data_IF_141690241268
#
_entry.id   IF_141690241268
#
_cell.length_a   1.000
_cell.length_b   1.000
_cell.length_c   1.000
_cell.angle_alpha   90.00
_cell.angle_beta   90.00
_cell.angle_gamma   90.00
#
_symmetry.space_group_name_H-M   'P 1'
#
loop_
_entity.id
_entity.type
_entity.pdbx_description
1 polymer ?
#
# COMPACT_ATOMS: atom_id res chain seq x y z
N UNK A 1 -8.84 -39.06 -56.61
CA UNK A 1 -9.06 -38.48 -55.33
C UNK A 1 -8.75 -39.41 -54.08
N UNK A 2 -8.60 -40.75 -53.84
CA UNK A 2 -8.40 -41.45 -52.73
C UNK A 2 -6.90 -41.51 -52.52
N UNK A 3 -5.72 -41.36 -53.10
CA UNK A 3 -4.92 -41.02 -53.20
C UNK A 3 -4.41 -40.05 -52.39
N UNK A 4 -4.87 -38.45 -52.80
CA UNK A 4 -4.61 -37.51 -52.23
C UNK A 4 -5.31 -37.28 -50.90
N UNK A 5 -6.64 -37.46 -50.59
CA UNK A 5 -7.45 -37.89 -49.33
C UNK A 5 -6.41 -38.85 -48.39
N UNK A 6 -5.81 -39.97 -48.85
CA UNK A 6 -4.15 -40.52 -47.63
C UNK A 6 -3.39 -39.64 -47.36
N UNK A 7 -2.80 -39.06 -48.67
CA UNK A 7 -1.72 -38.03 -48.65
C UNK A 7 -2.34 -37.13 -47.08
N UNK A 8 -3.77 -36.22 -47.81
CA UNK A 8 -4.42 -35.33 -46.49
C UNK A 8 -3.98 -35.40 -44.94
N UNK A 9 -4.69 -37.21 -45.12
CA UNK A 9 -4.74 -38.07 -43.94
C UNK A 9 -3.62 -37.90 -43.52
N UNK A 10 -2.61 -38.20 -43.85
CA UNK A 10 -0.75 -38.74 -43.19
C UNK A 10 -0.31 -37.32 -42.67
N UNK A 11 -0.84 -36.39 -43.85
CA UNK A 11 -0.07 -34.79 -43.25
C UNK A 11 -0.67 -33.99 -41.90
N UNK A 12 -2.22 -34.64 -41.84
CA UNK A 12 -2.92 -33.93 -40.77
C UNK A 12 -2.91 -34.49 -39.47
N UNK A 13 -2.36 -36.32 -39.51
CA UNK A 13 -1.93 -37.26 -37.98
C UNK A 13 -0.58 -36.70 -38.09
N UNK A 14 0.47 -36.29 -39.46
CA UNK A 14 1.82 -35.88 -38.63
C UNK A 14 1.98 -34.59 -37.77
N UNK A 15 1.12 -33.92 -38.33
CA UNK A 15 0.72 -32.52 -37.41
C UNK A 15 0.51 -32.62 -36.23
N UNK A 16 -0.97 -33.39 -36.26
CA UNK A 16 -1.30 -34.06 -35.13
C UNK A 16 -0.29 -34.22 -34.24
N UNK A 17 0.31 -34.97 -34.60
CA UNK A 17 1.16 -35.85 -33.56
C UNK A 17 2.57 -34.65 -33.15
N UNK A 18 2.89 -34.37 -33.69
CA UNK A 18 3.76 -32.72 -33.72
C UNK A 18 3.31 -31.77 -32.53
N UNK A 19 2.28 -31.94 -32.93
CA UNK A 19 1.24 -30.66 -31.84
C UNK A 19 1.35 -31.48 -30.44
N UNK A 20 0.99 -32.56 -30.66
CA UNK A 20 0.37 -33.05 -29.21
C UNK A 20 2.50 -33.44 -28.68
N UNK A 21 3.18 -33.21 -29.59
CA UNK A 21 3.98 -33.69 -28.87
C UNK A 21 4.92 -32.67 -28.34
N UNK A 22 4.73 -31.06 -29.20
CA UNK A 22 5.07 -29.91 -28.62
C UNK A 22 4.36 -29.93 -27.34
N UNK A 23 2.99 -29.81 -27.09
CA UNK A 23 2.38 -29.50 -25.67
C UNK A 23 3.30 -30.04 -24.60
N UNK A 24 3.36 -31.72 -25.32
CA UNK A 24 3.95 -32.51 -23.83
C UNK A 24 5.01 -31.99 -23.19
N UNK A 25 5.74 -31.73 -24.19
CA UNK A 25 6.97 -31.40 -24.12
C UNK A 25 7.09 -29.74 -23.13
N UNK A 26 6.54 -28.86 -23.87
CA UNK A 26 6.04 -27.65 -23.07
C UNK A 26 5.31 -28.21 -21.37
N UNK A 27 4.52 -28.83 -21.16
CA UNK A 27 3.48 -29.18 -20.29
C UNK A 27 4.74 -29.67 -19.04
N UNK A 28 5.88 -30.40 -19.62
CA UNK A 28 6.85 -31.32 -19.00
C UNK A 28 7.82 -30.35 -18.71
N UNK A 29 8.09 -29.14 -19.17
CA UNK A 29 9.21 -28.15 -18.95
C UNK A 29 9.64 -27.63 -17.48
N UNK A 30 10.73 -27.75 -17.08
CA UNK A 30 10.91 -27.65 -16.10
C UNK A 30 10.64 -26.19 -15.93
N UNK A 31 10.10 -25.98 -14.20
CA UNK A 31 10.46 -24.80 -13.77
C UNK A 31 11.85 -24.24 -13.36
N UNK A 32 12.04 -23.01 -13.47
CA UNK A 32 14.04 -22.22 -13.58
C UNK A 32 14.06 -22.32 -11.59
N UNK A 33 15.26 -22.65 -11.29
CA UNK A 33 15.75 -22.47 -9.90
C UNK A 33 14.98 -21.01 -9.32
N UNK A 34 14.95 -19.83 -9.88
CA UNK A 34 14.56 -18.72 -9.78
C UNK A 34 13.02 -18.18 -9.91
N UNK A 35 12.25 -19.51 -10.85
CA UNK A 35 10.71 -19.79 -10.75
C UNK A 35 10.38 -20.03 -9.34
N UNK A 36 11.10 -21.39 -9.02
CA UNK A 36 10.83 -21.99 -7.64
C UNK A 36 10.87 -21.19 -6.72
N UNK A 37 12.01 -20.35 -6.68
CA UNK A 37 12.82 -19.30 -5.13
C UNK A 37 11.67 -18.45 -5.13
N UNK A 38 11.34 -18.02 -5.84
CA UNK A 38 10.26 -16.89 -5.86
C UNK A 38 8.63 -16.96 -5.41
N UNK A 39 8.33 -18.32 -5.73
CA UNK A 39 7.33 -18.81 -4.98
C UNK A 39 7.49 -19.67 -3.62
N UNK A 40 8.92 -19.56 -3.55
CA UNK A 40 8.98 -20.38 -1.91
C UNK A 40 8.72 -19.06 -1.17
N UNK A 41 9.28 -17.68 -1.29
CA UNK A 41 9.81 -16.99 -1.06
C UNK A 41 8.19 -16.04 -0.70
N UNK A 42 7.27 -16.33 -1.53
CA UNK A 42 5.62 -15.57 -1.43
C UNK A 42 4.96 -16.46 -0.59
N UNK A 43 5.38 -18.17 -0.55
CA UNK A 43 4.49 -19.24 0.35
C UNK A 43 5.18 -18.76 2.31
N UNK A 44 6.22 -18.27 2.02
CA UNK A 44 6.92 -18.13 3.31
C UNK A 44 6.47 -16.89 4.50
N UNK A 45 4.93 -16.97 4.30
CA UNK A 45 4.29 -16.23 5.03
C UNK A 45 4.50 -16.39 6.53
N UNK A 46 5.31 -15.21 7.60
CA UNK A 46 5.18 -15.26 8.63
C UNK A 46 4.01 -14.63 9.32
N UNK A 47 3.35 -14.72 10.71
CA UNK A 47 2.68 -14.34 11.22
C UNK A 47 3.36 -13.18 11.84
N UNK A 48 2.40 -12.12 11.61
CA UNK A 48 2.86 -10.71 12.59
C UNK A 48 2.53 -11.23 14.17
N UNK A 49 3.21 -10.57 14.71
CA UNK A 49 3.37 -10.99 16.38
C UNK A 49 1.95 -9.30 16.92
N UNK A 50 2.32 -9.18 17.59
CA UNK A 50 1.27 -8.20 18.89
C UNK A 50 -0.30 -8.36 18.76
N UNK A 51 -0.91 -7.38 18.57
CA UNK A 51 -2.15 -7.00 18.93
C UNK A 51 -2.60 -6.51 17.33
N UNK A 52 -4.14 -7.13 17.13
CA UNK A 52 -4.34 -7.09 15.38
C UNK A 52 -5.35 -6.09 15.79
N UNK A 53 -5.02 -4.99 15.34
CA UNK A 53 -6.58 -3.79 14.86
C UNK A 53 -6.98 -4.25 13.50
N UNK A 54 -7.16 -5.00 12.94
CA UNK A 54 -8.10 -4.92 12.02
C UNK A 54 -9.65 -5.16 12.26
N UNK A 55 -10.34 -5.36 13.19
CA UNK A 55 -11.57 -5.14 13.83
C UNK A 55 -11.92 -3.86 13.56
N UNK A 56 -11.27 -3.22 14.30
CA UNK A 56 -11.51 -1.45 14.62
C UNK A 56 -11.45 -0.78 13.12
N UNK A 57 -10.25 -1.11 12.12
CA UNK A 57 -10.18 -0.77 10.63
C UNK A 57 -11.21 -1.14 9.90
N UNK A 58 -12.06 -2.54 10.10
CA UNK A 58 -12.95 -3.04 9.20
C UNK A 58 -14.41 -2.62 9.99
N UNK A 59 -14.28 -1.97 11.16
CA UNK A 59 -15.83 -1.83 11.53
C UNK A 59 -15.50 -0.15 11.68
N UNK A 60 -14.71 0.64 11.14
CA UNK A 60 -14.24 2.06 11.05
C UNK A 60 -15.29 2.92 10.93
N UNK A 61 -16.32 2.37 10.41
CA UNK A 61 -17.47 3.73 9.42
C UNK A 61 -18.68 3.46 10.77
N UNK A 62 -18.80 2.45 12.01
CA UNK A 62 -19.52 2.49 12.74
C UNK A 62 -18.95 2.64 13.97
N UNK A 63 -20.45 4.01 14.89
CA UNK A 63 -20.38 4.40 16.09
C UNK A 63 -20.81 3.58 17.14
N UNK A 64 -20.11 3.63 17.90
CA UNK A 64 -21.26 3.13 19.59
C UNK A 64 -20.89 1.35 19.81
N UNK A 65 -19.79 0.92 19.30
CA UNK A 65 -18.71 0.28 19.32
C UNK A 65 -17.88 -0.41 20.35
N UNK A 66 -17.45 -1.23 21.33
CA UNK A 66 -16.52 -1.28 21.94
C UNK A 66 -15.66 -2.55 20.96
N UNK A 67 -14.49 -2.66 21.96
CA UNK A 67 -13.70 -3.80 20.95
C UNK A 67 -14.24 -4.89 20.61
N UNK A 68 -15.07 -5.57 22.01
CA UNK A 68 -15.47 -7.04 21.87
C UNK A 68 -16.18 -7.42 20.98
N UNK A 69 -17.28 -6.18 20.96
CA UNK A 69 -18.39 -5.89 20.13
C UNK A 69 -17.66 -5.90 18.33
N UNK A 70 -16.81 -5.30 18.18
CA UNK A 70 -16.21 -5.06 16.62
C UNK A 70 -15.21 -6.38 16.27
N UNK A 71 -15.07 -6.93 17.41
CA UNK A 71 -14.38 -8.42 17.16
C UNK A 71 -15.01 -9.65 16.98
N UNK A 72 -16.21 -9.36 17.24
CA UNK A 72 -17.57 -10.03 17.13
C UNK A 72 -18.13 -9.73 16.04
N UNK A 73 -18.30 -8.48 15.69
CA UNK A 73 -18.69 -8.64 14.71
C UNK A 73 -17.65 -9.10 13.21
N UNK A 74 -16.63 -8.90 13.33
CA UNK A 74 -15.59 -9.54 12.38
C UNK A 74 -15.71 -11.14 12.30
N UNK A 75 -15.73 -11.77 13.30
CA UNK A 75 -15.75 -13.03 13.78
C UNK A 75 -16.94 -13.73 12.66
N UNK A 76 -18.29 -12.42 12.67
CA UNK A 76 -19.45 -13.39 12.18
C UNK A 76 -18.98 -13.09 10.47
N UNK A 77 -18.50 -11.71 10.12
CA UNK A 77 -18.26 -11.74 8.96
C UNK A 77 -17.04 -13.14 8.42
N UNK A 78 -16.29 -13.41 8.88
CA UNK A 78 -15.14 -14.27 8.47
C UNK A 78 -15.88 -15.63 8.58
N UNK A 79 -17.15 -15.79 9.32
CA UNK A 79 -18.07 -17.04 9.24
C UNK A 79 -19.01 -17.06 7.67
N UNK A 80 -19.27 -15.64 7.84
CA UNK A 80 -20.11 -15.49 6.38
C UNK A 80 -19.67 -15.60 5.39
N UNK A 81 -18.03 -15.48 5.01
CA UNK A 81 -16.72 -15.12 4.16
C UNK A 81 -16.52 -16.69 3.84
N UNK A 82 -16.38 -17.77 5.06
CA UNK A 82 -16.05 -18.95 4.85
C UNK A 82 -17.02 -20.22 4.31
N UNK A 83 -18.23 -20.02 4.79
CA UNK A 83 -19.31 -20.17 4.13
C UNK A 83 -19.65 -20.41 2.59
N UNK A 84 -20.33 -18.74 2.11
CA UNK A 84 -20.72 -19.03 0.79
C UNK A 84 -19.91 -17.67 0.66
N UNK A 85 -18.68 -17.37 0.04
CA UNK A 85 -18.19 -15.78 -0.33
C UNK A 85 -19.39 -15.56 -1.55
N UNK A 86 -20.27 -14.19 -1.18
CA UNK A 86 -20.88 -13.21 -1.91
C UNK A 86 -20.38 -11.87 -1.45
N UNK A 87 -21.07 -10.86 -2.97
CA UNK A 87 -21.10 -9.64 -2.90
C UNK A 87 -21.02 -8.43 -1.54
N UNK A 88 -21.96 -9.59 -1.03
CA UNK A 88 -22.77 -8.85 0.30
C UNK A 88 -21.65 -9.27 1.59
N UNK A 89 -20.87 -10.12 1.29
CA UNK A 89 -19.95 -10.59 2.38
C UNK A 89 -18.56 -9.81 2.32
N UNK A 90 -18.59 -8.63 1.45
CA UNK A 90 -17.70 -7.50 1.21
C UNK A 90 -18.17 -6.16 2.11
N UNK A 91 -19.37 -6.44 2.45
CA UNK A 91 -19.59 -4.79 3.78
C UNK A 91 -20.04 -5.65 5.19
N UNK A 92 -19.89 -5.23 6.36
CA UNK A 92 -19.69 -5.79 7.63
C UNK A 92 -21.31 -6.06 7.88
N UNK A 93 -21.81 -7.16 9.04
CA UNK A 93 -22.80 -7.57 9.16
C UNK A 93 -23.74 -6.72 10.01
N UNK A 94 -22.60 -5.57 10.20
CA UNK A 94 -23.20 -4.53 11.12
C UNK A 94 -24.02 -3.27 10.15
N UNK A 95 -24.13 -3.56 8.67
CA UNK A 95 -24.65 -2.54 7.63
C UNK A 95 -26.08 -2.94 7.76
N UNK A 96 -26.26 -3.99 8.19
CA UNK A 96 -28.05 -4.47 8.70
C UNK A 96 -28.85 -4.12 9.48
N UNK A 97 -28.19 -3.96 10.76
CA UNK A 97 -28.23 -3.08 11.98
C UNK A 97 -27.49 -1.62 12.36
N UNK A 98 -27.18 -1.17 11.46
CA UNK A 98 -26.58 0.54 11.50
C UNK A 98 -26.43 0.85 10.33
N UNK A 99 -26.82 2.11 10.10
CA UNK A 99 -26.30 2.70 9.03
C UNK A 99 -24.55 3.45 9.10
N UNK A 100 -23.67 2.92 8.37
CA UNK A 100 -21.89 3.65 8.21
C UNK A 100 -21.95 4.93 7.85
N UNK A 101 -21.35 5.48 8.71
CA UNK A 101 -21.41 6.84 8.88
C UNK A 101 -20.89 7.71 7.46
N UNK A 102 -22.30 8.52 7.26
CA UNK A 102 -22.04 9.11 5.73
C UNK A 102 -20.41 10.61 5.65
N UNK A 103 -19.88 10.28 5.09
CA UNK A 103 -18.36 10.93 4.85
C UNK A 103 -18.79 12.16 4.26
N UNK A 104 -18.85 13.22 3.94
CA UNK A 104 -18.99 14.14 3.07
C UNK A 104 -18.02 14.26 2.24
N UNK A 105 -17.92 14.96 0.95
CA UNK A 105 -16.08 15.27 0.58
C UNK A 105 -16.29 16.51 0.75
N UNK A 106 -16.62 16.83 0.90
CA UNK A 106 -16.57 18.73 1.62
C UNK A 106 -15.69 18.98 2.88
N UNK A 107 -15.39 17.88 3.88
CA UNK A 107 -14.99 18.11 5.26
C UNK A 107 -13.18 17.43 5.00
N UNK A 108 -13.45 17.17 3.52
CA UNK A 108 -11.76 16.27 3.08
C UNK A 108 -10.61 17.20 2.08
N UNK A 109 -9.42 17.54 2.96
CA UNK A 109 -8.67 18.04 2.43
C UNK A 109 -8.28 17.94 0.73
N UNK A 110 -8.43 18.78 0.01
CA UNK A 110 -8.11 17.87 -1.36
C UNK A 110 -6.92 17.91 -1.88
N UNK A 111 -6.39 16.52 -2.59
CA UNK A 111 -5.00 16.76 -3.17
C UNK A 111 -4.32 17.65 -4.12
N UNK A 112 -3.43 18.34 -3.62
CA UNK A 112 -3.15 19.52 -4.94
C UNK A 112 -1.61 20.06 -3.89
N UNK A 113 -1.78 21.25 -4.58
CA UNK A 113 -0.28 22.07 -4.26
C UNK A 113 -0.41 22.76 -3.05
N UNK A 114 -1.66 23.37 -2.40
CA UNK A 114 -2.17 23.79 -1.35
C UNK A 114 -2.23 22.72 -0.35
N UNK A 115 -1.20 22.68 0.87
CA UNK A 115 -1.52 22.03 1.96
C UNK A 115 -2.42 22.06 3.06
N UNK A 116 -2.67 20.85 3.53
CA UNK A 116 -4.10 20.58 4.01
C UNK A 116 -4.59 21.90 5.19
N UNK A 117 -3.39 22.29 5.94
CA UNK A 117 -3.50 23.35 7.01
C UNK A 117 -3.85 24.84 6.20
N UNK A 118 -3.51 24.90 5.02
CA UNK A 118 -3.92 26.29 4.86
C UNK A 118 -5.50 25.91 3.79
N UNK A 119 -5.70 24.78 3.70
CA UNK A 119 -6.91 25.06 3.25
C UNK A 119 -7.97 24.68 3.78
N UNK A 120 -7.61 24.28 5.18
CA UNK A 120 -8.76 24.53 6.29
C UNK A 120 -8.64 26.29 7.01
N UNK A 121 -7.77 26.96 6.87
CA UNK A 121 -7.40 27.88 6.91
C UNK A 121 -8.34 29.51 6.05
N UNK A 122 -8.52 28.95 4.92
CA UNK A 122 -8.91 29.00 3.95
C UNK A 122 -10.61 29.31 4.10
N UNK A 123 -11.28 28.34 4.68
CA UNK A 123 -12.88 27.49 5.11
C UNK A 123 -12.69 27.23 6.46
N UNK A 124 -12.62 27.79 7.27
CA UNK A 124 -12.67 26.93 8.64
C UNK A 124 -13.96 26.37 9.26
N UNK A 125 -15.21 27.62 8.51
CA UNK A 125 -16.53 26.97 8.88
C UNK A 125 -17.08 25.39 8.01
N UNK A 126 -16.81 25.69 7.00
CA UNK A 126 -17.08 24.30 6.13
C UNK A 126 -16.30 23.00 6.75
N UNK A 127 -15.24 23.30 7.10
CA UNK A 127 -14.25 21.95 8.04
C UNK A 127 -14.91 21.51 8.75
N UNK A 128 -15.38 22.65 10.02
CA UNK A 128 -16.06 22.59 11.05
C UNK A 128 -17.68 21.78 10.93
N UNK A 129 -18.17 22.41 9.86
CA UNK A 129 -19.72 21.87 9.52
C UNK A 129 -19.46 20.58 9.24
N UNK A 130 -18.32 20.35 8.21
CA UNK A 130 -18.48 18.79 7.78
C UNK A 130 -18.17 17.75 8.67
N UNK A 131 -17.07 18.53 10.01
CA UNK A 131 -16.75 17.33 11.00
C UNK A 131 -18.04 16.87 12.01
N UNK A 132 -19.02 17.98 11.64
CA UNK A 132 -19.54 18.06 13.21
C UNK A 132 -20.06 16.74 13.33
N UNK A 133 -19.98 15.98 15.03
CA UNK A 133 -21.18 14.86 14.81
C UNK A 133 -20.07 13.62 14.29
N UNK A 134 -18.50 13.97 13.84
CA UNK A 134 -17.47 12.98 14.00
C UNK A 134 -16.21 12.20 15.17
N UNK A 135 -16.56 13.10 16.41
CA UNK A 135 -15.84 12.99 17.13
C UNK A 135 -15.44 11.48 17.66
N UNK A 136 -16.71 10.62 17.29
CA UNK A 136 -16.94 9.34 17.64
C UNK A 136 -15.48 8.90 16.78
N UNK A 137 -15.50 9.23 15.40
CA UNK A 137 -14.81 8.82 14.25
C UNK A 137 -13.49 9.27 14.77
N UNK A 138 -12.98 10.49 15.20
CA UNK A 138 -11.48 10.65 15.41
C UNK A 138 -10.96 10.04 16.55
N UNK A 139 -11.70 9.94 17.69
CA UNK A 139 -11.64 8.63 18.39
C UNK A 139 -10.81 7.70 18.07
N UNK A 140 -11.32 6.79 17.62
CA UNK A 140 -11.13 5.92 17.01
C UNK A 140 -10.26 5.57 16.01
N UNK A 141 -10.16 6.74 15.24
CA UNK A 141 -9.01 7.20 14.15
C UNK A 141 -7.55 7.02 15.24
N UNK A 142 -7.60 7.95 16.50
CA UNK A 142 -6.54 7.40 16.99
C UNK A 142 -5.95 6.96 18.22
N UNK A 143 -6.98 5.86 18.14
CA UNK A 143 -6.95 4.39 18.72
C UNK A 143 -6.32 4.08 17.65
N UNK A 144 -6.31 3.35 16.31
CA UNK A 144 -5.52 2.78 15.68
C UNK A 144 -3.77 2.51 16.00
N UNK A 145 -3.70 4.12 16.40
CA UNK A 145 -2.02 3.51 16.60
C UNK A 145 -1.78 2.88 18.21
N UNK A 146 -2.73 2.61 18.73
CA UNK A 146 -2.77 1.26 20.27
C UNK A 146 -2.28 -0.52 19.24
N UNK A 147 -2.48 -0.50 18.26
CA UNK A 147 -2.39 -1.91 17.67
C UNK A 147 -1.35 -2.06 16.86
N UNK A 148 -0.50 -2.90 16.88
CA UNK A 148 0.57 -3.30 16.40
C UNK A 148 0.81 -4.10 14.78
N UNK A 149 -0.70 -4.18 14.60
CA UNK A 149 -0.42 -5.17 12.75
C UNK A 149 -2.25 -5.11 12.51
N UNK A 150 -2.26 -5.00 11.41
CA UNK A 150 -3.29 -4.39 10.33
C UNK A 150 -3.57 -5.46 9.40
N UNK A 151 -2.96 -6.90 9.78
CA UNK A 151 -3.40 -7.90 8.37
C UNK A 151 -4.79 -8.30 8.83
N UNK A 152 -5.31 -8.42 7.12
CA UNK A 152 -6.58 -8.58 6.98
C UNK A 152 -6.76 -10.71 7.36
N UNK A 153 -7.47 -10.75 8.45
CA UNK A 153 -7.87 -12.23 8.36
C UNK A 153 -8.86 -13.37 7.29
N UNK A 154 -9.14 -12.43 6.76
CA UNK A 154 -10.04 -12.82 5.45
C UNK A 154 -8.84 -13.83 4.52
N UNK A 155 -9.58 -15.49 4.64
CA UNK A 155 -8.59 -16.16 3.53
C UNK A 155 -9.18 -15.98 2.12
N UNK A 156 -8.22 -15.91 1.02
CA UNK A 156 -8.71 -15.90 -0.45
C UNK A 156 -9.66 -17.40 -0.79
N UNK A 157 -10.48 -16.83 -1.25
CA UNK A 157 -11.31 -18.15 -1.39
C UNK A 157 -12.18 -17.81 -3.26
N UNK A 158 -11.72 -18.88 -3.71
CA UNK A 158 -12.34 -19.12 -5.17
C UNK A 158 -11.82 -17.49 -6.09
N UNK A 159 -12.14 -17.29 -6.78
CA UNK A 159 -12.10 -15.92 -7.54
C UNK A 159 -12.78 -14.26 -7.12
N UNK A 160 -13.26 -14.88 -5.69
CA UNK A 160 -14.21 -13.69 -5.26
C UNK A 160 -12.86 -12.96 -4.85
N UNK A 161 -13.10 -11.33 -4.53
CA UNK A 161 -11.76 -10.01 -4.18
C UNK A 161 -12.12 -10.93 -2.90
N UNK A 162 -10.77 -10.45 -2.63
CA UNK A 162 -10.92 -10.16 -1.13
C UNK A 162 -11.88 -8.71 -0.29
N UNK A 163 -12.51 -9.12 0.83
CA UNK A 163 -13.07 -7.65 1.28
C UNK A 163 -12.28 -6.80 1.91
N UNK A 164 -12.43 -5.81 1.68
CA UNK A 164 -11.46 -4.60 1.63
C UNK A 164 -11.69 -3.25 2.96
N UNK A 165 -11.24 -3.40 4.05
CA UNK A 165 -12.34 -2.19 4.80
C UNK A 165 -12.54 -1.13 4.22
N UNK A 166 -13.64 -0.10 4.28
CA UNK A 166 -13.76 1.08 4.18
C UNK A 166 -12.78 2.09 4.60
N UNK A 167 -11.90 2.28 3.47
CA UNK A 167 -10.84 3.07 4.13
C UNK A 167 -10.81 4.91 4.00
N UNK A 168 -12.25 4.99 3.10
CA UNK A 168 -12.69 6.35 2.97
C UNK A 168 -12.16 7.38 4.65
N UNK A 169 -12.73 6.84 5.75
CA UNK A 169 -12.52 7.12 6.99
C UNK A 169 -11.30 7.58 7.66
N UNK A 170 -10.07 6.92 7.04
CA UNK A 170 -8.72 7.44 7.58
C UNK A 170 -8.56 8.20 6.66
N UNK A 171 -8.91 8.85 5.59
CA UNK A 171 -8.53 9.98 4.96
C UNK A 171 -9.05 11.58 5.31
N UNK A 172 -10.50 11.24 6.62
CA UNK A 172 -10.97 12.47 7.12
C UNK A 172 -10.02 13.08 8.39
N UNK A 173 -9.19 12.58 8.80
CA UNK A 173 -8.45 12.26 9.78
C UNK A 173 -7.71 13.72 10.04
N UNK A 174 -6.98 14.26 8.69
CA UNK A 174 -6.37 14.97 8.20
C UNK A 174 -6.61 16.49 8.73
N UNK A 175 -7.88 16.77 8.18
CA UNK A 175 -8.67 17.51 7.96
C UNK A 175 -9.21 18.18 9.23
N UNK A 176 -9.18 17.51 10.20
CA UNK A 176 -9.86 17.46 11.41
C UNK A 176 -8.81 17.79 12.38
N UNK A 177 -7.47 17.22 12.37
CA UNK A 177 -6.09 17.15 13.07
C UNK A 177 -6.00 19.15 12.76
N UNK A 178 -6.16 19.91 11.57
CA UNK A 178 -5.94 20.64 11.11
C UNK A 178 -6.92 21.58 11.39
N UNK A 179 -7.98 21.42 11.59
CA UNK A 179 -8.88 22.21 12.08
C UNK A 179 -9.15 22.42 13.73
N UNK A 180 -8.75 21.61 14.44
CA UNK A 180 -8.31 21.14 15.77
C UNK A 180 -6.73 21.96 16.32
N UNK A 181 -5.76 22.05 14.99
CA UNK A 181 -4.88 23.06 15.49
C UNK A 181 -4.90 24.86 15.11
N UNK A 182 -5.89 24.90 14.43
CA UNK A 182 -6.32 26.23 14.45
C UNK A 182 -7.06 26.57 15.14
N UNK A 183 -8.28 25.98 15.96
CA UNK A 183 -8.81 26.06 17.06
C UNK A 183 -7.93 25.99 18.62
N UNK A 184 -6.95 26.09 18.04
CA UNK A 184 -5.70 26.65 19.16
C UNK A 184 -5.47 25.14 20.12
N UNK A 185 -5.69 23.74 19.82
CA UNK A 185 -5.22 22.81 20.15
C UNK A 185 -3.95 22.34 19.48
N UNK A 186 -3.17 22.80 19.67
CA UNK A 186 -1.88 22.92 18.84
C UNK A 186 -0.98 21.19 19.44
N UNK A 187 -1.08 20.97 20.80
CA UNK A 187 -0.30 20.19 21.41
C UNK A 187 -1.21 18.75 20.78
N UNK A 188 -2.50 18.66 21.17
CA UNK A 188 -3.13 17.51 20.46
C UNK A 188 -3.03 17.34 19.57
N UNK A 189 -3.21 18.53 18.18
CA UNK A 189 -2.89 18.30 16.48
C UNK A 189 -1.82 17.31 16.40
N UNK A 190 -0.57 18.23 17.14
CA UNK A 190 0.97 17.89 16.44
C UNK A 190 0.78 16.00 17.31
N UNK A 191 0.63 16.08 18.62
CA UNK A 191 0.43 14.27 18.94
C UNK A 191 -0.70 13.24 18.13
N UNK A 192 -1.88 13.74 17.47
CA UNK A 192 -2.69 13.04 17.08
C UNK A 192 -2.18 13.20 15.59
N UNK A 193 -1.39 13.64 14.88
CA UNK A 193 -0.50 13.64 13.82
C UNK A 193 0.47 12.43 13.74
N UNK A 194 1.69 12.62 14.81
CA UNK A 194 2.66 11.43 15.02
C UNK A 194 1.64 9.72 14.89
N UNK A 195 0.50 10.14 15.71
CA UNK A 195 -0.22 8.69 16.44
C UNK A 195 -0.63 8.41 14.82
N UNK A 196 -1.20 8.88 13.91
CA UNK A 196 -1.81 8.60 12.56
C UNK A 196 -0.16 8.34 11.82
N UNK A 197 1.08 8.89 11.83
CA UNK A 197 1.96 8.46 11.00
C UNK A 197 2.42 6.69 11.76
N UNK A 198 2.28 6.64 12.94
CA UNK A 198 2.81 5.29 13.50
C UNK A 198 1.73 4.40 13.15
N UNK A 199 0.64 4.48 13.26
CA UNK A 199 -0.23 4.08 12.64
C UNK A 199 0.20 3.57 10.90
N UNK A 200 0.04 4.72 10.09
CA UNK A 200 0.51 4.42 8.83
C UNK A 200 1.44 3.42 8.57
N UNK A 201 2.96 3.55 9.12
CA UNK A 201 3.84 3.20 9.16
C UNK A 201 3.80 1.27 9.64
N UNK A 202 2.68 0.85 10.91
CA UNK A 202 2.58 -0.18 10.91
C UNK A 202 1.80 -1.06 9.66
N UNK A 203 0.23 -0.45 9.38
CA UNK A 203 -0.44 -0.26 8.39
C UNK A 203 0.36 -0.70 7.32
N UNK A 204 1.39 -0.25 6.72
CA UNK A 204 2.28 -0.16 5.35
C UNK A 204 3.19 -1.61 5.72
N UNK A 205 3.41 -2.38 6.74
CA UNK A 205 4.34 -3.17 7.09
C UNK A 205 3.53 -4.79 7.28
N UNK A 206 2.32 -4.37 7.98
CA UNK A 206 1.55 -5.48 8.18
C UNK A 206 0.84 -5.76 7.37
N UNK A 207 0.19 -4.72 6.53
CA UNK A 207 -1.29 -5.02 5.69
C UNK A 207 -1.08 -6.05 4.76
N UNK A 208 -2.19 -7.09 4.85
CA UNK A 208 -2.24 -8.13 3.84
C UNK A 208 -2.17 -8.17 2.20
N UNK A 209 -2.92 -7.13 2.09
CA UNK A 209 -3.24 -6.71 0.57
C UNK A 209 -2.15 -5.41 0.33
N UNK A 210 -1.85 -5.33 -1.34
CA UNK A 210 -1.10 -4.55 -1.72
C UNK A 210 -1.68 -2.87 -1.48
N UNK A 211 -3.40 -2.87 -1.24
CA UNK A 211 -3.92 -1.97 -1.12
C UNK A 211 -3.81 -1.34 0.62
N UNK A 212 -3.75 -2.01 1.23
CA UNK A 212 -3.17 -1.94 2.81
C UNK A 212 -2.28 -1.08 2.78
N UNK A 213 -1.12 -1.93 1.96
CA UNK A 213 0.09 -1.20 2.17
C UNK A 213 0.23 0.04 1.93
N UNK A 214 -0.57 0.49 0.92
CA UNK A 214 -0.87 1.95 -0.29
C UNK A 214 -1.73 2.71 0.63
N UNK A 215 -2.86 2.21 1.38
CA UNK A 215 -3.27 3.13 2.16
C UNK A 215 -2.33 3.89 3.58
N UNK A 216 -1.73 2.76 3.95
CA UNK A 216 -0.95 3.28 5.31
C UNK A 216 0.59 4.21 4.20
N UNK A 217 0.71 3.72 3.55
CA UNK A 217 1.73 5.24 2.86
C UNK A 217 0.98 6.25 2.47
N UNK A 218 -0.06 6.45 1.70
CA UNK A 218 -1.01 7.62 2.12
C UNK A 218 -1.03 8.20 3.57
N UNK A 219 -1.56 7.77 4.46
CA UNK A 219 -1.63 8.11 6.00
C UNK A 219 -0.30 8.68 5.95
N UNK A 220 0.88 8.16 6.37
CA UNK A 220 2.05 8.71 6.53
C UNK A 220 2.64 9.99 5.52
N UNK A 221 2.32 9.91 4.43
CA UNK A 221 2.54 10.53 3.40
C UNK A 221 1.48 12.24 4.36
N UNK A 222 0.37 12.02 4.45
CA UNK A 222 -0.73 13.54 4.81
C UNK A 222 -0.46 14.12 5.94
N UNK A 223 -0.17 12.82 6.63
CA UNK A 223 0.52 13.36 8.26
C UNK A 223 1.22 13.45 7.98
N UNK A 224 2.27 13.50 7.54
CA UNK A 224 3.93 14.35 7.30
C UNK A 224 3.62 15.51 7.09
N UNK A 225 2.85 15.38 6.27
CA UNK A 225 2.80 16.89 5.35
C UNK A 225 1.85 17.84 6.13
N UNK A 226 1.07 17.35 6.85
CA UNK A 226 0.31 18.72 7.89
C UNK A 226 1.29 19.03 8.95
N UNK A 227 2.13 17.67 9.72
CA UNK A 227 2.82 18.13 10.79
C UNK A 227 3.68 19.23 9.89
N UNK A 228 4.42 18.94 9.09
CA UNK A 228 5.53 20.15 8.32
C UNK A 228 4.79 21.38 8.24
N UNK A 229 3.57 21.51 8.12
CA UNK A 229 2.91 22.83 7.49
C UNK A 229 2.52 23.37 9.15
N UNK A 230 1.82 22.64 10.21
CA UNK A 230 2.27 22.79 11.53
C UNK A 230 3.07 23.35 12.32
N UNK A 231 4.35 23.00 12.09
CA UNK A 231 5.50 22.51 12.93
C UNK A 231 6.46 23.94 12.50
N UNK A 232 6.21 24.21 11.28
CA UNK A 232 6.64 25.37 10.38
C UNK A 232 6.30 26.49 11.73
N UNK A 233 5.33 26.75 11.61
CA UNK A 233 4.66 28.27 12.50
C UNK A 233 5.01 28.05 14.07
N UNK A 234 5.26 26.80 14.73
CA UNK A 234 6.04 26.72 15.82
C UNK A 234 7.30 27.30 16.21
N UNK A 235 8.00 27.80 17.49
CA UNK A 235 9.03 27.83 17.30
C UNK A 235 9.94 26.84 17.11
N UNK A 236 11.36 26.69 16.80
CA UNK A 236 12.49 25.64 16.31
C UNK A 236 12.64 24.91 17.30
N UNK A 237 12.16 25.45 18.46
CA UNK A 237 12.53 24.55 19.83
C UNK A 237 11.49 24.08 20.33
N UNK A 238 10.22 23.76 19.50
CA UNK A 238 9.11 23.42 19.78
C UNK A 238 9.60 21.41 20.41
N UNK A 239 9.60 21.83 21.73
CA UNK A 239 9.48 19.83 22.30
C UNK A 239 8.69 19.20 21.56
N UNK A 240 8.83 18.06 21.07
CA UNK A 240 7.71 16.92 20.80
C UNK A 240 7.79 15.90 21.37
N UNK A 241 6.91 15.40 21.96
CA UNK A 241 6.88 14.30 22.80
C UNK A 241 7.82 13.26 22.61
N UNK A 242 8.20 12.12 23.74
CA UNK A 242 8.81 10.99 23.04
C UNK A 242 8.31 9.85 22.07
N UNK A 243 6.94 9.83 21.90
CA UNK A 243 6.04 9.06 21.18
C UNK A 243 6.40 9.74 20.00
N UNK A 244 5.81 10.99 19.72
CA UNK A 244 5.88 11.62 18.41
C UNK A 244 7.49 11.80 18.00
N UNK A 245 8.62 11.79 18.98
CA UNK A 245 10.01 11.32 18.30
C UNK A 245 10.37 9.81 17.89
N UNK A 246 9.56 9.43 18.31
CA UNK A 246 9.68 7.89 17.26
C UNK A 246 9.20 7.68 16.22
N UNK A 247 7.95 8.39 16.24
CA UNK A 247 6.91 8.20 15.00
C UNK A 247 7.62 8.89 13.91
N UNK A 248 8.78 9.61 13.98
CA UNK A 248 9.16 10.47 12.81
C UNK A 248 10.80 10.15 12.73
N UNK A 249 11.20 9.39 13.81
CA UNK A 249 12.76 8.69 13.30
C UNK A 249 12.54 7.99 11.52
N UNK A 250 13.84 8.27 10.72
CA UNK A 250 14.05 7.15 9.34
C UNK A 250 12.92 5.76 9.19
N UNK A 251 12.32 5.78 8.28
CA UNK A 251 11.76 4.33 7.78
C UNK A 251 13.01 3.45 7.37
N UNK A 252 13.13 2.13 8.16
CA UNK A 252 13.82 1.13 8.09
C UNK A 252 13.64 0.63 6.55
N UNK A 253 14.41 -0.20 6.06
CA UNK A 253 13.88 -1.26 4.76
C UNK A 253 12.48 -2.25 5.11
N UNK A 254 12.14 -2.40 6.19
CA UNK A 254 11.37 -3.32 6.26
C UNK A 254 10.13 -3.13 6.70
N UNK A 255 9.94 -1.49 7.11
CA UNK A 255 9.16 -1.00 7.63
C UNK A 255 8.32 -0.32 5.59
N UNK A 256 9.34 0.25 5.22
CA UNK A 256 9.05 -0.28 3.54
C UNK A 256 8.77 -0.96 2.49
N UNK A 257 8.61 -1.80 3.40
CA UNK A 257 9.06 -3.47 2.36
C UNK A 257 7.60 -3.72 1.86
N UNK A 258 7.57 -3.98 0.78
CA UNK A 258 6.00 -4.69 0.21
C UNK A 258 5.85 -6.21 0.01
N UNK A 259 6.95 -7.50 0.52
CA UNK A 259 7.12 -8.63 0.51
C UNK A 259 5.71 -9.36 1.16
N UNK A 260 5.63 -8.51 2.69
CA UNK A 260 4.17 -9.12 3.03
C UNK A 260 2.83 -8.91 1.90
N UNK A 261 2.43 -7.29 1.80
CA UNK A 261 1.39 -7.39 0.72
C UNK A 261 1.73 -8.33 -0.62
N UNK A 262 2.70 -8.14 -1.39
CA UNK A 262 2.99 -9.49 -2.33
C UNK A 262 2.71 -10.39 -1.53
N UNK A 263 3.01 -11.18 -0.67
CA UNK A 263 2.59 -12.49 -0.39
C UNK A 263 1.10 -12.61 -0.29
N UNK A 264 0.45 -11.88 0.41
CA UNK A 264 -0.95 -11.68 -0.07
C UNK A 264 -1.70 -11.80 -1.05
N UNK A 265 -0.71 -10.54 -2.08
CA UNK A 265 -1.35 -10.94 -3.62
C UNK A 265 -1.01 -12.19 -4.25
N UNK A 266 0.09 -12.71 -3.96
CA UNK A 266 0.20 -14.17 -4.14
C UNK A 266 -0.64 -15.06 -4.10
N UNK A 267 -1.33 -15.00 -2.77
CA UNK A 267 -2.45 -15.76 -2.37
C UNK A 267 -3.64 -15.85 -2.89
N UNK A 268 -3.97 -14.48 -3.14
CA UNK A 268 -5.08 -14.18 -3.83
C UNK A 268 -5.28 -15.14 -5.37
N UNK A 269 -3.81 -14.55 -6.34
CA UNK A 269 -3.84 -15.39 -7.49
C UNK A 269 -3.57 -16.82 -7.15
N UNK A 270 -3.41 -17.64 -6.01
CA UNK A 270 -3.32 -18.86 -6.17
C UNK A 270 -4.70 -19.56 -5.46
N UNK A 271 -5.53 -18.98 -4.70
CA UNK A 271 -6.80 -19.05 -4.76
C UNK A 271 -7.72 -19.60 -5.90
N UNK A 272 -7.82 -18.04 -6.81
CA UNK A 272 -8.33 -17.99 -7.58
C UNK A 272 -7.89 -18.86 -9.48
N UNK A 273 -6.39 -19.12 -9.37
CA UNK A 273 -6.30 -20.60 -10.23
C UNK A 273 -6.59 -21.95 -9.76
N UNK A 274 -6.50 -21.49 -8.09
CA UNK A 274 -7.26 -23.03 -7.63
C UNK A 274 -8.09 -23.35 -8.28
N UNK A 275 -9.37 -22.19 -8.41
CA UNK A 275 -10.60 -22.61 -8.58
C UNK A 275 -10.67 -22.67 -10.02
N UNK A 276 -9.97 -22.01 -10.78
CA UNK A 276 -10.21 -21.84 -12.06
C UNK A 276 -9.85 -23.07 -12.74
N UNK A 277 -8.92 -23.90 -12.30
CA UNK A 277 -8.39 -25.46 -12.68
C UNK A 277 -9.13 -26.39 -12.56
N UNK A 278 -10.55 -25.98 -11.65
CA UNK A 278 -11.16 -27.59 -10.97
C UNK A 278 -11.93 -27.93 -12.46
N UNK A 279 -12.24 -26.99 -13.12
CA UNK A 279 -12.94 -28.13 -14.79
C UNK A 279 -12.29 -28.32 -15.44
N UNK A 280 -12.40 -29.27 -16.11
CA UNK A 280 -11.48 -30.46 -16.70
C UNK A 280 -11.36 -29.59 -17.78
N UNK A 281 -11.72 -28.93 -18.57
CA UNK A 281 -11.53 -28.16 -19.85
C UNK A 281 -10.49 -26.78 -19.83
N UNK A 282 -10.58 -26.45 -18.70
CA UNK A 282 -9.40 -25.37 -18.34
C UNK A 282 -8.29 -26.36 -17.97
N UNK A 283 -7.87 -27.00 -17.52
CA UNK A 283 -6.38 -27.74 -17.34
C UNK A 283 -5.79 -28.30 -18.68
N UNK A 284 -6.40 -28.16 -19.92
CA UNK A 284 -5.73 -28.33 -20.97
C UNK A 284 -4.61 -27.04 -21.38
N UNK A 285 -5.25 -25.87 -20.96
CA UNK A 285 -5.00 -24.03 -21.30
C UNK A 285 -4.38 -23.91 -20.19
N UNK A 286 -4.93 -24.10 -18.98
CA UNK A 286 -4.37 -23.85 -17.82
C UNK A 286 -3.19 -24.92 -16.76
N UNK A 287 -1.86 -24.61 -16.91
CA UNK A 287 -1.08 -25.38 -16.21
C UNK A 287 -0.91 -24.35 -14.89
N UNK A 288 -1.45 -24.73 -13.59
CA UNK A 288 -1.47 -24.35 -12.57
C UNK A 288 -0.26 -23.98 -11.81
N UNK A 289 0.43 -24.64 -12.11
CA UNK A 289 2.00 -24.87 -11.42
C UNK A 289 2.96 -23.82 -11.97
N UNK A 290 2.80 -23.88 -13.78
CA UNK A 290 3.94 -23.09 -14.88
C UNK A 290 3.01 -21.71 -14.30
N UNK A 291 1.37 -21.52 -14.25
CA UNK A 291 0.85 -19.99 -13.64
C UNK A 291 1.04 -19.62 -12.57
N UNK A 292 1.12 -20.32 -11.81
CA UNK A 292 1.71 -19.50 -10.29
C UNK A 292 3.37 -19.31 -10.14
N UNK A 293 4.23 -20.28 -10.81
CA UNK A 293 5.36 -19.85 -11.03
C UNK A 293 5.72 -18.15 -11.69
N UNK A 294 5.08 -18.23 -12.99
CA UNK A 294 4.99 -16.88 -13.70
C UNK A 294 4.56 -15.68 -12.78
N UNK A 295 3.24 -16.43 -12.15
CA UNK A 295 3.05 -15.06 -11.64
C UNK A 295 3.76 -15.07 -10.20
N UNK A 296 4.28 -15.70 -9.50
CA UNK A 296 5.37 -15.26 -8.21
C UNK A 296 6.57 -14.60 -8.93
N UNK A 297 7.16 -14.82 -10.15
CA UNK A 297 7.94 -14.22 -10.66
C UNK A 297 7.81 -12.44 -10.73
N UNK A 298 6.47 -11.83 -10.77
CA UNK A 298 5.43 -10.79 -10.81
C UNK A 298 5.79 -9.81 -9.77
N UNK A 299 5.82 -10.98 -8.33
CA UNK A 299 5.61 -10.57 -6.68
C UNK A 299 7.31 -11.02 -6.05
N UNK A 300 7.67 -11.81 -6.86
CA UNK A 300 9.18 -12.55 -5.83
C UNK A 300 10.01 -11.42 -5.35
N UNK A 301 10.52 -10.62 -6.90
CA UNK A 301 10.81 -9.43 -6.33
C UNK A 301 10.78 -8.53 -5.01
N UNK A 302 10.02 -8.61 -4.72
CA UNK A 302 9.88 -7.23 -3.29
C UNK A 302 10.36 -8.39 -1.99
N UNK A 303 10.25 -9.94 -1.99
CA UNK A 303 11.02 -10.02 -0.89
C UNK A 303 12.21 -10.70 -0.78
N UNK A 304 13.33 -10.50 -1.75
CA UNK A 304 14.74 -11.01 -2.44
C UNK A 304 15.51 -9.63 -1.65
N UNK A 305 16.52 -10.49 -1.06
CA UNK A 305 17.52 -9.58 -0.15
C UNK A 305 17.69 -8.23 -0.89
N UNK A 306 17.67 -8.41 -2.29
CA UNK A 306 18.42 -7.38 -3.13
C UNK A 306 17.27 -5.88 -2.92
N UNK A 307 16.05 -6.46 -2.58
CA UNK A 307 14.86 -5.26 -2.23
C UNK A 307 15.08 -4.22 -1.02
N UNK A 308 15.64 -5.16 0.51
CA UNK A 308 15.95 -4.61 1.39
C UNK A 308 17.11 -3.73 1.11
N UNK A 309 18.03 -4.06 0.47
CA UNK A 309 19.39 -3.32 0.33
C UNK A 309 19.00 -1.82 -0.88
N UNK A 310 18.06 -2.11 -1.72
CA UNK A 310 17.79 -0.61 -2.65
C UNK A 310 16.62 -0.25 -1.50
N UNK A 311 15.88 -0.98 -0.74
CA UNK A 311 15.04 0.50 -0.15
C UNK A 311 15.77 1.15 1.25
N UNK A 312 17.10 0.05 1.92
CA UNK A 312 18.18 1.32 2.78
C UNK A 312 19.15 1.97 1.94
N UNK A 313 18.77 1.95 0.53
CA UNK A 313 19.95 2.74 -0.45
C UNK A 313 18.93 3.93 -1.14
N UNK A 314 17.54 3.61 -0.47
CA UNK A 314 16.57 5.00 -1.48
C UNK A 314 16.58 4.93 -3.25
N UNK A 315 17.41 3.91 -3.68
CA UNK A 315 17.41 3.43 -5.03
C UNK A 315 16.07 2.76 -5.26
N UNK A 316 16.02 3.29 -6.97
CA UNK A 316 14.38 2.55 -7.06
C UNK A 316 14.73 0.68 -7.75
N UNK A 317 13.31 -0.05 -6.36
CA UNK A 317 13.27 -1.30 -6.66
C UNK A 317 13.71 -2.21 -8.08
N UNK A 318 14.48 -2.55 -7.98
CA UNK A 318 14.97 -3.52 -9.14
C UNK A 318 13.49 -4.80 -9.45
N UNK A 319 12.29 -4.02 -9.51
CA UNK A 319 11.17 -5.14 -10.53
C UNK A 319 11.60 -5.10 -11.77
N UNK A 320 11.67 -6.86 -11.83
CA UNK A 320 12.23 -7.50 -13.29
C UNK A 320 10.71 -7.86 -13.95
N UNK A 321 10.92 -7.36 -15.22
CA UNK A 321 9.90 -7.55 -16.82
C UNK A 321 10.04 -8.87 -16.34
N UNK A 322 9.09 -10.18 -16.32
CA UNK A 322 9.37 -11.28 -17.11
C UNK A 322 8.86 -11.53 -18.26
N UNK A 323 9.62 -12.12 -19.46
CA UNK A 323 9.13 -12.67 -21.24
C UNK A 323 7.60 -12.76 -20.88
N UNK A 324 7.30 -12.38 -22.04
CA UNK A 324 5.51 -12.40 -21.85
C UNK A 324 4.95 -13.94 -22.50
N UNK A 325 5.64 -14.29 -23.30
CA UNK A 325 6.04 -15.54 -23.94
C UNK A 325 7.35 -16.76 -23.80
N UNK A 326 7.56 -17.86 -23.65
CA UNK A 326 8.17 -18.78 -23.31
C UNK A 326 8.06 -20.16 -23.69
N UNK A 327 8.78 -21.03 -23.87
CA UNK A 327 8.11 -22.55 -23.96
C UNK A 327 7.29 -23.20 -23.46
N UNK A 328 7.03 -22.65 -21.97
CA UNK A 328 6.16 -23.52 -20.77
C UNK A 328 4.94 -22.51 -21.63
N UNK A 329 4.80 -21.50 -22.52
CA UNK A 329 3.44 -21.02 -22.66
C UNK A 329 2.92 -21.74 -23.92
N UNK A 330 2.78 -22.89 -24.56
CA UNK A 330 2.52 -23.42 -25.48
C UNK A 330 1.18 -24.41 -24.67
N UNK A 331 1.64 -25.26 -23.87
CA UNK A 331 0.84 -26.15 -22.73
C UNK A 331 0.12 -25.42 -21.63
N UNK A 332 0.13 -23.74 -21.94
CA UNK A 332 -0.13 -22.71 -20.47
C UNK A 332 -0.75 -21.58 -21.51
N UNK A 333 -1.34 -21.23 -22.49
CA UNK A 333 -1.51 -20.02 -23.11
C UNK A 333 -2.41 -19.20 -21.87
N UNK A 334 -4.06 -19.52 -21.03
CA UNK A 334 -4.03 -18.86 -20.69
C UNK A 334 -3.34 -18.49 -19.53
N UNK A 335 -2.84 -18.97 -18.60
CA UNK A 335 -1.50 -18.65 -17.64
C UNK A 335 -0.68 -17.69 -17.76
N UNK A 336 -0.27 -18.08 -19.08
CA UNK A 336 0.48 -16.73 -19.84
C UNK A 336 -0.30 -15.24 -20.26
N UNK A 337 -0.69 -15.51 -20.54
CA UNK A 337 -1.92 -14.24 -20.44
C UNK A 337 -2.42 -13.57 -19.35
N UNK A 338 -2.90 -14.55 -18.23
CA UNK A 338 -3.25 -14.26 -17.17
C UNK A 338 -2.50 -13.07 -16.36
N UNK A 339 -0.74 -14.53 -16.38
CA UNK A 339 0.23 -13.66 -15.51
C UNK A 339 0.88 -12.54 -16.25
N UNK A 340 0.09 -12.45 -17.84
CA UNK A 340 1.09 -10.76 -18.21
C UNK A 340 0.39 -9.31 -17.88
N UNK A 341 -1.23 -9.78 -17.10
CA UNK A 341 -2.28 -8.66 -17.08
C UNK A 341 -1.57 -8.05 -15.62
N UNK A 342 -1.47 -8.59 -14.25
CA UNK A 342 -0.54 -8.28 -13.20
C UNK A 342 0.94 -7.47 -13.70
N UNK A 343 1.40 -8.21 -14.11
CA UNK A 343 2.99 -7.47 -14.13
C UNK A 343 3.91 -5.97 -14.51
N UNK A 344 2.72 -5.43 -15.44
CA UNK A 344 3.42 -3.70 -15.49
C UNK A 344 3.49 -2.59 -14.55
N UNK A 345 2.23 -2.86 -13.26
CA UNK A 345 2.34 -1.89 -12.22
C UNK A 345 2.69 -2.05 -11.26
N UNK A 346 3.57 -2.63 -10.88
CA UNK A 346 3.90 -2.74 -9.29
C UNK A 346 5.60 -1.73 -8.73
N UNK A 347 6.27 -1.38 -9.90
CA UNK A 347 6.87 -0.41 -9.76
C UNK A 347 6.39 0.85 -9.32
N UNK A 348 5.13 1.32 -9.32
CA UNK A 348 4.44 2.65 -8.95
C UNK A 348 3.99 2.63 -7.57
N UNK A 349 3.54 1.22 -6.82
CA UNK A 349 3.54 1.35 -5.61
C UNK A 349 4.29 0.93 -4.91
N UNK A 350 5.89 0.24 -5.14
CA UNK A 350 7.01 0.48 -5.39
C UNK A 350 7.47 1.66 -4.26
N UNK A 351 7.55 2.70 -5.02
CA UNK A 351 7.72 4.24 -5.62
C UNK A 351 7.07 4.68 -4.59
N UNK A 352 5.76 4.23 -4.37
CA UNK A 352 4.64 5.55 -3.17
C UNK A 352 5.14 4.97 -2.10
N UNK A 353 5.66 3.45 -1.36
CA UNK A 353 6.30 3.02 -0.10
C UNK A 353 7.50 4.10 0.07
N UNK A 354 8.41 4.39 -1.05
CA UNK A 354 10.10 5.42 -0.91
C UNK A 354 9.24 6.68 -0.73
N UNK A 355 8.58 7.32 -1.63
CA UNK A 355 8.13 8.41 -1.09
C UNK A 355 7.43 8.55 -0.02
N UNK A 356 6.43 7.49 1.24
CA UNK A 356 6.36 8.06 1.85
C UNK A 356 7.66 7.76 3.30
N UNK A 357 9.01 7.12 3.18
CA UNK A 357 10.15 7.58 4.00
C UNK A 357 10.63 8.73 3.45
N UNK A 358 10.81 8.74 2.46
CA UNK A 358 10.99 10.26 1.87
C UNK A 358 10.50 11.50 2.14
N UNK A 359 9.39 11.49 2.49
CA UNK A 359 8.55 12.33 3.23
C UNK A 359 8.93 12.50 4.80
N UNK A 360 8.65 11.19 5.53
CA UNK A 360 9.58 12.03 6.76
C UNK A 360 10.94 11.83 6.62
N UNK A 361 11.90 11.47 6.16
CA UNK A 361 13.06 12.21 6.12
C UNK A 361 12.94 13.56 6.09
N UNK A 362 12.03 14.25 4.81
CA UNK A 362 12.24 15.71 4.46
C UNK A 362 11.32 16.36 5.76
N UNK A 363 10.90 15.58 6.45
CA UNK A 363 10.20 16.38 8.11
C UNK A 363 11.11 16.57 8.95
N UNK A 364 12.26 15.47 8.80
CA UNK A 364 13.03 15.55 10.39
C UNK A 364 14.15 16.40 9.60
N UNK A 365 14.55 16.74 8.37
CA UNK A 365 15.30 17.33 7.50
C UNK A 365 15.19 18.86 8.08
N UNK A 366 13.43 19.30 8.00
CA UNK A 366 12.80 20.46 7.96
C UNK A 366 12.98 21.16 9.25
N UNK A 367 12.62 20.31 10.19
CA UNK A 367 12.81 20.35 11.53
C UNK A 367 14.67 20.28 12.02
N UNK A 368 15.56 20.00 11.68
CA UNK A 368 17.09 20.19 11.76
C UNK A 368 17.03 21.58 11.16
N UNK A 369 17.17 21.42 9.88
CA UNK A 369 17.25 22.89 9.46
C UNK A 369 16.80 23.92 10.20
N UNK A 370 15.75 24.07 10.78
CA UNK A 370 15.12 25.21 11.31
C UNK A 370 15.67 25.44 12.33
N UNK A 371 16.40 24.61 13.22
CA UNK A 371 17.03 24.41 14.37
C UNK A 371 18.63 25.34 14.44
N UNK A 372 18.60 25.42 12.67
CA UNK A 372 19.72 26.06 12.61
C UNK A 372 20.18 27.98 12.65
N UNK A 373 20.91 27.93 12.80
CA UNK A 373 21.11 30.20 13.02
C UNK A 373 21.80 30.27 11.41
N UNK A 374 22.65 29.42 10.52
CA UNK A 374 22.73 29.78 9.07
C UNK A 374 21.71 29.44 8.03
N UNK A 375 22.47 30.27 7.30
CA UNK A 375 21.44 30.60 6.07
C UNK A 375 21.29 28.98 5.52
N UNK A 376 19.68 28.72 5.29
CA UNK A 376 19.65 27.23 5.03
C UNK A 376 20.03 26.70 3.78
N UNK A 377 20.89 27.07 2.68
CA UNK A 377 21.56 26.54 2.05
C UNK A 377 22.75 26.19 2.56
N UNK A 378 23.24 26.54 3.52
CA UNK A 378 24.66 26.86 4.27
C UNK A 378 24.55 25.36 5.05
N UNK A 379 23.24 25.53 5.87
CA UNK A 379 23.40 24.10 6.81
C UNK A 379 22.71 23.01 5.75
N UNK A 380 21.57 22.92 4.63
CA UNK A 380 21.71 21.67 4.01
C UNK A 380 22.83 21.08 4.04
N UNK A 381 23.70 21.39 3.16
CA UNK A 381 25.28 20.64 3.01
C UNK A 381 25.85 19.74 4.46
N UNK A 382 25.42 20.75 5.38
CA UNK A 382 26.21 19.85 6.48
C UNK A 382 24.47 18.95 7.08
N UNK A 383 23.51 19.14 6.59
CA UNK A 383 22.28 18.30 7.25
C UNK A 383 23.02 16.56 7.48
N UNK A 384 22.87 16.11 8.93
CA UNK A 384 22.49 14.75 9.13
C UNK A 384 22.28 13.51 8.61
N UNK A 385 23.09 12.47 8.36
CA UNK A 385 23.05 11.52 7.39
C UNK A 385 22.14 10.67 7.28
N UNK A 386 21.23 10.44 8.51
CA UNK A 386 19.77 9.90 9.11
C UNK A 386 18.82 10.62 8.15
N UNK A 387 19.13 12.09 7.68
CA UNK A 387 17.89 13.02 6.62
C UNK A 387 18.23 12.88 5.25
N UNK A 388 19.80 12.54 5.36
CA UNK A 388 20.21 12.48 3.32
C UNK A 388 19.71 11.14 2.59
N UNK A 389 19.75 11.26 1.96
CA UNK A 389 19.69 10.19 0.66
C UNK A 389 20.98 10.92 -0.13
N UNK A 390 21.30 9.78 -0.74
CA UNK A 390 22.72 9.50 -1.79
C UNK A 390 22.38 9.83 -2.93
N UNK A 391 20.87 9.40 -3.57
CA UNK A 391 20.31 9.27 -4.43
C UNK A 391 19.21 10.53 -4.75
N UNK A 392 18.30 10.24 -3.75
CA UNK A 392 17.47 11.51 -3.54
C UNK A 392 17.53 12.56 -2.61
N UNK A 393 18.65 13.21 -3.01
CA UNK A 393 19.65 14.51 -2.24
C UNK A 393 18.42 16.26 -1.63
N UNK A 394 17.62 15.90 -0.62
CA UNK A 394 17.08 17.09 -0.29
C UNK A 394 17.69 18.35 -0.96
N UNK A 395 16.91 19.55 -1.13
CA UNK A 395 16.93 20.28 -2.17
C UNK A 395 16.22 21.80 -1.96
N UNK A 396 16.67 22.98 -1.74
CA UNK A 396 15.72 23.90 -1.53
C UNK A 396 14.67 24.25 -2.90
N UNK A 397 13.35 24.72 -2.78
CA UNK A 397 12.85 25.43 -4.01
C UNK A 397 13.53 26.40 -4.43
N UNK A 398 13.33 27.10 -5.44
CA UNK A 398 13.43 28.00 -6.40
C UNK A 398 13.50 29.46 -5.44
N UNK A 399 11.96 29.55 -4.69
CA UNK A 399 12.00 30.76 -4.08
C UNK A 399 12.69 30.63 -2.60
N UNK A 400 12.81 29.77 -2.39
CA UNK A 400 13.83 29.00 -0.87
C UNK A 400 12.78 29.06 0.40
N UNK A 401 11.17 28.61 0.07
CA UNK A 401 10.34 28.49 0.78
C UNK A 401 9.80 27.01 1.14
N UNK A 402 10.30 26.16 0.30
CA UNK A 402 10.56 24.78 0.92
C UNK A 402 11.76 24.13 0.36
N UNK A 403 11.64 22.93 1.35
CA UNK A 403 12.91 21.91 0.98
C UNK A 403 11.99 21.07 0.56
N UNK A 404 12.84 20.29 -1.17
CA UNK A 404 12.09 19.16 -1.27
C UNK A 404 12.99 18.18 -2.02
N UNK A 405 12.31 16.91 -2.36
CA UNK A 405 12.95 16.10 -3.16
C UNK A 405 12.24 15.53 -3.94
N UNK A 406 13.10 14.78 -5.03
CA UNK A 406 12.41 14.35 -6.28
C UNK A 406 11.42 13.46 -5.78
N UNK A 407 9.99 13.58 -6.55
CA UNK A 407 9.07 11.98 -6.17
C UNK A 407 9.81 10.85 -6.84
N UNK A 408 9.53 9.82 -6.61
CA UNK A 408 9.72 8.69 -7.34
C UNK A 408 8.32 8.14 -7.59
N UNK A 409 7.02 7.82 -7.17
CA UNK A 409 6.49 7.68 -7.32
C UNK A 409 5.14 8.54 -8.73
N UNK A 410 4.77 8.49 -9.48
CA UNK A 410 3.21 8.96 -10.21
C UNK A 410 3.05 10.28 -9.63
N UNK A 411 3.14 11.03 -10.14
CA UNK A 411 1.87 12.44 -9.18
C UNK A 411 0.89 12.07 -9.32
N UNK A 412 0.01 12.64 -8.50
CA UNK A 412 -1.61 12.64 -8.73
C UNK A 412 -1.60 13.97 -9.27
N UNK A 413 -2.82 13.99 -9.76
CA UNK A 413 -3.42 15.47 -10.04
C UNK A 413 -3.70 16.51 -9.63
N UNK A 414 -2.89 17.55 -10.00
CA UNK A 414 -2.72 18.90 -8.96
C UNK A 414 -1.11 18.53 -8.04
N UNK A 415 -0.19 17.28 -8.10
CA UNK A 415 0.38 17.49 -7.45
C UNK A 415 1.37 17.56 -8.29
N UNK A 416 3.13 18.06 -7.39
CA UNK A 416 4.29 18.34 -8.48
C UNK A 416 5.29 17.18 -8.77
N UNK A 417 6.17 17.48 -9.74
CA UNK A 417 7.60 16.06 -9.68
C UNK A 417 7.93 16.04 -8.21
N UNK A 418 7.93 16.83 -6.85
CA UNK A 418 8.60 16.87 -5.89
C UNK A 418 7.57 16.53 -4.96
N UNK A 419 7.99 15.83 -3.96
CA UNK A 419 7.95 16.16 -2.28
C UNK A 419 8.38 17.28 -2.04
N UNK A 420 7.66 18.03 -0.99
CA UNK A 420 7.97 19.72 -0.27
C UNK A 420 7.42 19.83 1.38
N UNK A 421 8.46 20.12 1.72
CA UNK A 421 8.05 20.79 3.44
C UNK A 421 8.73 21.86 3.45
N UNK A 422 7.30 22.94 4.20
CA UNK A 422 7.68 24.30 4.25
C UNK A 422 9.00 24.69 5.45
N UNK A 423 9.62 25.83 4.97
CA UNK A 423 10.38 25.99 5.86
C UNK A 423 10.46 27.07 6.46
N UNK A 424 8.82 27.82 6.47
CA UNK A 424 8.72 29.13 6.45
C UNK A 424 7.31 28.62 7.10
N UNK A 425 6.51 29.84 7.51
CA UNK A 425 4.79 29.80 8.02
C UNK A 425 4.51 30.48 6.80
N UNK A 426 3.49 30.57 5.99
CA UNK A 426 3.40 31.42 5.11
C UNK A 426 2.58 32.29 5.05
#
# INVERSE_FOLDING_TARGET
MLRMLRWMGWAMLGLLVMAIAAWLLSRFWPLSAAQREDRRLLEAVHPSEGRNGFALLWTLPFDGLDLAQREAALADDLRRWQTTPTHASHASVLAAAQAPLNLDGAGRCAVGPVGCLAQVRADPQRFAGAHTGHAGLHERLARLADFDRFDSPFQPSGIELMPLPAYTPLLDGASAQALAYLQGDVAGAIESGCSAVRFGRRMMRTGSTLVDSMMGAAVVRTHAALLGDMLVEQSPDYVLSASCKAALLPLDADEQSLCHAMQGEFAMNKAAIGASTQTAGNRLLLDRDHTLARIAGNFGWACRPAAAKALAADVPLPVSARPQWDMGCVANPLGCTLSAIAGPSYAQYAARSQDAAAMIRLLGAQRWLRQQTEAPAEALARLPAQWRSDTRAPQLSADGRYLQVLRRGPARDGEGGYLSMPLRAD
#
